data_IF_748535214346
#
_entry.id   IF_748535214346
#
_cell.length_a   1.000
_cell.length_b   1.000
_cell.length_c   1.000
_cell.angle_alpha   90.00
_cell.angle_beta   90.00
_cell.angle_gamma   90.00
#
_symmetry.space_group_name_H-M   'P 1'
#
loop_
_entity.id
_entity.type
_entity.pdbx_description
1 polymer ?
#
# COMPACT_ATOMS: atom_id res chain seq x y z
N UNK A 1 -9.26 -13.01 -2.79
CA UNK A 1 -8.23 -12.23 -3.81
C UNK A 1 -8.97 -11.13 -4.47
N UNK A 2 -8.04 -9.92 -4.24
CA UNK A 2 -8.20 -8.59 -4.51
C UNK A 2 -8.23 -8.61 -5.88
N UNK A 3 -9.22 -7.95 -6.55
CA UNK A 3 -9.17 -7.76 -8.14
C UNK A 3 -8.80 -5.94 -8.47
N UNK A 4 -7.36 -6.25 -8.36
CA UNK A 4 -6.66 -4.59 -8.60
C UNK A 4 -7.11 -4.19 -9.63
N UNK A 5 -7.66 -4.58 -10.84
CA UNK A 5 -7.91 -3.67 -12.00
C UNK A 5 -9.79 -3.12 -11.89
N UNK A 6 -9.95 -3.76 -11.01
CA UNK A 6 -11.11 -2.83 -10.38
C UNK A 6 -11.50 -2.23 -9.28
N UNK A 7 -9.90 -1.88 -8.94
CA UNK A 7 -9.62 -0.89 -7.25
C UNK A 7 -9.91 0.44 -7.87
N UNK A 8 -10.68 0.76 -6.55
CA UNK A 8 -11.00 2.09 -6.71
C UNK A 8 -10.76 2.64 -5.00
N UNK A 9 -9.58 3.23 -4.45
CA UNK A 9 -9.54 3.77 -3.60
C UNK A 9 -10.69 4.58 -2.80
N UNK A 10 -11.46 4.89 -3.50
CA UNK A 10 -12.55 5.60 -3.00
C UNK A 10 -13.56 4.79 -2.47
N UNK A 11 -13.66 3.64 -2.77
CA UNK A 11 -14.55 2.76 -1.84
C UNK A 11 -13.55 1.76 -0.91
N UNK A 12 -12.73 1.99 -0.67
CA UNK A 12 -11.89 1.26 0.78
C UNK A 12 -11.36 2.25 1.81
N UNK A 13 -11.54 1.68 2.71
CA UNK A 13 -10.87 1.91 4.31
C UNK A 13 -9.52 1.71 4.56
N UNK A 14 -8.94 2.50 5.08
CA UNK A 14 -7.53 2.37 4.84
C UNK A 14 -6.94 2.59 6.44
N UNK A 15 -6.02 1.98 6.56
CA UNK A 15 -4.86 2.05 7.72
C UNK A 15 -4.02 2.11 7.65
N UNK A 16 -2.99 2.72 8.81
CA UNK A 16 -1.48 3.12 8.31
C UNK A 16 -0.64 3.18 9.50
N UNK A 17 0.28 2.51 9.64
CA UNK A 17 0.74 2.05 10.05
C UNK A 17 2.31 3.28 10.58
N UNK A 18 2.01 4.22 10.85
CA UNK A 18 2.61 5.56 11.16
C UNK A 18 4.12 5.47 11.10
N UNK A 19 4.16 4.71 12.41
CA UNK A 19 5.64 5.15 12.98
C UNK A 19 6.25 3.95 12.14
N UNK A 20 6.36 2.59 11.37
CA UNK A 20 6.85 2.08 10.48
C UNK A 20 7.49 2.65 9.16
N UNK A 21 6.29 3.27 9.02
CA UNK A 21 6.79 3.96 7.67
C UNK A 21 7.71 4.97 8.16
N UNK A 22 7.34 6.10 9.06
CA UNK A 22 8.63 7.13 9.78
C UNK A 22 9.92 6.35 9.94
N UNK A 23 10.20 5.46 10.07
CA UNK A 23 11.57 4.54 10.07
C UNK A 23 11.81 5.04 8.93
N UNK A 24 10.91 4.70 7.68
CA UNK A 24 11.27 4.76 6.55
C UNK A 24 11.57 6.14 5.29
N UNK A 25 11.60 6.95 6.35
CA UNK A 25 11.15 8.59 6.55
C UNK A 25 10.06 8.63 5.12
N UNK A 26 8.71 7.69 5.65
CA UNK A 26 7.73 7.91 4.23
C UNK A 26 6.80 8.81 5.65
N UNK A 27 6.08 9.75 4.81
CA UNK A 27 4.86 10.06 5.64
C UNK A 27 3.39 9.32 5.20
N UNK A 28 2.44 9.48 5.85
CA UNK A 28 1.68 8.50 5.62
C UNK A 28 0.58 9.37 4.27
N UNK A 29 0.98 10.42 4.07
CA UNK A 29 0.08 11.20 3.24
C UNK A 29 1.12 10.65 2.01
N UNK A 30 2.36 10.06 1.78
CA UNK A 30 3.23 9.63 0.35
C UNK A 30 2.32 8.72 0.15
N UNK A 31 2.20 7.59 1.46
CA UNK A 31 1.82 6.15 1.37
C UNK A 31 0.15 6.54 0.20
N UNK A 32 -0.26 7.42 0.68
CA UNK A 32 -1.80 7.40 0.14
C UNK A 32 -1.86 8.06 -1.29
N UNK A 33 -0.94 8.97 -1.43
CA UNK A 33 -0.25 9.40 -2.73
C UNK A 33 -0.50 8.35 -3.80
N UNK A 34 0.42 7.39 -3.65
CA UNK A 34 0.75 6.14 -4.34
C UNK A 34 -0.44 5.41 -4.75
N UNK A 35 -1.55 5.12 -3.73
CA UNK A 35 -2.57 4.17 -3.59
C UNK A 35 -3.85 4.75 -5.05
N UNK A 36 -3.89 6.56 -4.73
CA UNK A 36 -4.03 6.94 -5.35
C UNK A 36 -4.45 7.55 -6.85
N UNK A 37 -3.15 7.77 -6.63
CA UNK A 37 -2.38 7.69 -8.30
C UNK A 37 -1.88 6.73 -9.09
N UNK A 38 -2.57 5.24 -8.35
CA UNK A 38 -2.49 4.05 -9.17
C UNK A 38 -0.97 3.46 -8.67
N UNK A 39 -0.99 2.08 -8.97
CA UNK A 39 0.21 1.22 -8.39
C UNK A 39 0.46 -0.29 -9.38
N UNK A 40 1.28 -0.57 -8.83
CA UNK A 40 1.02 -2.13 -9.37
C UNK A 40 1.12 -3.17 -8.35
N UNK A 41 0.51 -4.14 -8.18
CA UNK A 41 0.69 -4.93 -7.04
C UNK A 41 0.40 -6.07 -7.18
N UNK A 42 1.57 -7.06 -6.13
CA UNK A 42 2.02 -8.18 -6.53
C UNK A 42 1.66 -8.92 -5.27
N UNK A 43 1.72 -9.91 -5.43
CA UNK A 43 1.78 -10.87 -4.15
C UNK A 43 2.84 -10.86 -3.40
N UNK A 44 2.48 -10.89 -1.55
CA UNK A 44 3.64 -11.17 -0.90
C UNK A 44 3.93 -11.61 -0.16
N UNK A 45 2.98 -13.14 0.00
CA UNK A 45 2.63 -13.79 1.41
C UNK A 45 3.82 -14.88 1.97
N UNK A 46 4.47 -15.16 1.39
CA UNK A 46 5.59 -15.63 2.79
C UNK A 46 4.51 -16.16 3.74
N UNK A 47 5.89 -15.67 5.05
CA UNK A 47 5.27 -16.61 6.10
C UNK A 47 3.98 -15.60 6.92
N UNK A 48 3.72 -14.22 6.47
CA UNK A 48 2.63 -13.85 6.62
C UNK A 48 0.87 -13.94 6.06
N UNK A 49 0.92 -15.15 5.15
CA UNK A 49 -0.09 -15.83 4.81
C UNK A 49 -0.74 -14.68 3.44
N UNK A 50 -1.74 -14.77 2.83
CA UNK A 50 -2.38 -14.95 1.22
C UNK A 50 -2.66 -13.53 1.14
N UNK A 51 -2.84 -12.53 1.88
CA UNK A 51 -3.60 -11.37 2.09
C UNK A 51 -2.61 -9.91 1.98
N UNK A 52 -1.39 -9.96 1.96
CA UNK A 52 -0.30 -9.31 1.97
C UNK A 52 -0.06 -9.32 0.44
N UNK A 53 0.16 -8.20 0.52
CA UNK A 53 0.65 -7.02 -1.29
C UNK A 53 1.72 -6.77 -1.34
N UNK A 54 2.51 -6.18 -2.30
CA UNK A 54 3.76 -5.27 -2.40
C UNK A 54 2.97 -4.58 -3.87
N UNK A 55 2.96 -3.23 -3.17
CA UNK A 55 2.41 -2.11 -4.16
C UNK A 55 3.38 -1.24 -4.45
N UNK A 56 3.83 -0.89 -5.88
CA UNK A 56 4.92 -0.14 -6.80
C UNK A 56 4.01 1.02 -7.48
N UNK A 57 4.48 2.01 -6.26
CA UNK A 57 3.92 3.66 -7.37
C UNK A 57 4.88 4.57 -7.28
N UNK A 58 3.97 5.78 -7.39
CA UNK A 58 4.90 6.99 -7.10
C UNK A 58 4.11 7.92 -6.34
N UNK A 59 4.63 8.60 -5.74
CA UNK A 59 4.08 10.12 -5.36
C UNK A 59 3.92 11.30 -6.42
N UNK A 60 3.02 11.85 -5.52
CA UNK A 60 2.50 13.12 -6.50
C UNK A 60 4.01 13.89 -7.25
N UNK A 61 5.32 13.83 -5.93
CA UNK A 61 6.37 14.55 -6.19
C UNK A 61 6.93 13.91 -7.24
N UNK A 62 6.62 12.22 -7.98
CA UNK A 62 7.01 11.57 -8.90
C UNK A 62 8.27 10.25 -8.16
N UNK A 63 7.94 10.54 -6.22
CA UNK A 63 9.27 9.68 -6.03
C UNK A 63 8.46 8.11 -6.03
N UNK A 64 9.04 7.34 -6.41
CA UNK A 64 9.07 6.21 -6.24
C UNK A 64 8.89 5.52 -5.01
N UNK A 65 7.89 4.80 -4.76
CA UNK A 65 7.90 3.97 -3.42
C UNK A 65 7.27 2.49 -3.59
N UNK A 66 7.96 1.56 -2.57
CA UNK A 66 7.43 0.04 -2.55
C UNK A 66 6.38 -0.20 -1.41
N UNK A 67 5.14 -0.24 -1.09
CA UNK A 67 4.77 -0.25 0.10
C UNK A 67 4.04 -1.48 0.25
N UNK A 68 3.95 -2.22 1.68
CA UNK A 68 3.65 -3.56 2.17
C UNK A 68 2.53 -3.31 2.63
N UNK A 69 1.32 -4.07 1.98
CA UNK A 69 -0.05 -3.97 2.82
C UNK A 69 -0.78 -5.46 2.97
N UNK A 70 -1.63 -4.54 3.64
CA UNK A 70 -2.26 -6.33 4.21
C UNK A 70 -3.81 -5.87 4.41
N UNK A 71 -4.57 -6.90 3.10
CA UNK A 71 -5.71 -6.72 3.07
C UNK A 71 -6.66 -7.35 3.92
N UNK A 72 -7.44 -6.68 4.56
CA UNK A 72 -8.06 -7.27 6.34
C UNK A 72 -9.48 -7.30 6.01
N UNK A 73 -10.18 -7.30 4.81
CA UNK A 73 -11.83 -7.72 4.58
C UNK A 73 -12.01 -7.21 3.23
N UNK A 74 -13.72 -7.16 3.04
CA UNK A 74 -13.66 -7.15 1.13
C UNK A 74 -13.03 -5.99 0.58
N UNK A 75 -12.91 -4.96 1.61
CA UNK A 75 -12.17 -3.83 1.24
C UNK A 75 -11.91 -1.89 1.93
N UNK A 76 -10.98 -3.46 3.41
CA UNK A 76 -10.21 -3.03 3.95
C UNK A 76 -8.64 -3.10 3.73
N UNK A 77 -7.89 -2.16 3.84
CA UNK A 77 -6.10 -2.35 3.82
C UNK A 77 -5.77 -1.39 5.16
N UNK A 78 -4.42 -2.07 5.62
CA UNK A 78 -3.41 -1.98 6.35
C UNK A 78 -2.43 -1.52 5.60
N UNK A 79 -1.64 -0.12 5.18
CA UNK A 79 -0.14 -0.28 4.98
C UNK A 79 0.28 -0.14 6.16
N UNK A 80 1.53 -1.28 5.80
CA UNK A 80 2.14 -1.51 7.58
C UNK A 80 3.67 -0.96 7.08
N UNK A 81 4.61 -0.72 6.17
CA UNK A 81 5.77 -0.34 6.17
C UNK A 81 5.63 0.15 4.67
N UNK A 82 7.12 0.73 3.99
CA UNK A 82 6.96 0.87 3.28
C UNK A 82 8.70 1.09 2.51
N UNK A 83 9.03 1.57 1.46
CA UNK A 83 10.69 1.94 1.07
C UNK A 83 10.68 3.06 -0.28
N UNK A 84 11.86 3.44 0.11
CA UNK A 84 12.01 4.34 -1.12
C UNK A 84 12.63 3.56 -2.09
N UNK A 85 12.51 3.24 -3.39
CA UNK A 85 13.20 2.42 -4.53
C UNK A 85 14.18 3.84 -5.05
#
# INVERSE_FOLDING_TARGET
MVDWYRFDPADWSFEYDVEKLAAHEIGEWEAAEVIWNGFTARPNAGKHGPNRYQLLGRTDAGRPLKLIVHVSGARSMRVITGWRI
#
